data_IF_433026109848
#
_entry.id   IF_433026109848
#
_cell.length_a   1.000
_cell.length_b   1.000
_cell.length_c   1.000
_cell.angle_alpha   90.00
_cell.angle_beta   90.00
_cell.angle_gamma   90.00
#
_symmetry.space_group_name_H-M   'P 1'
#
loop_
_entity.id
_entity.type
_entity.pdbx_description
1 polymer ?
#
# COMPACT_ATOMS: atom_id res chain seq x y z
N UNK A 1 56.13 -13.10 -34.46
CA UNK A 1 55.53 -14.17 -34.34
C UNK A 1 54.76 -14.49 -33.40
N UNK A 2 53.74 -14.55 -33.14
CA UNK A 2 52.79 -14.45 -33.60
C UNK A 2 51.45 -14.40 -32.99
N UNK A 3 50.47 -13.96 -34.63
CA UNK A 3 49.05 -14.05 -33.86
C UNK A 3 48.43 -15.64 -33.34
N UNK A 4 47.47 -15.75 -33.05
CA UNK A 4 46.62 -16.58 -33.15
C UNK A 4 45.06 -16.18 -32.56
N UNK A 5 44.54 -16.25 -33.34
CA UNK A 5 43.11 -16.13 -33.25
C UNK A 5 42.05 -17.04 -33.72
N UNK A 6 41.12 -18.01 -33.05
CA UNK A 6 40.51 -19.11 -33.78
C UNK A 6 39.03 -18.89 -32.80
N UNK A 7 37.79 -18.92 -34.06
CA UNK A 7 37.20 -19.34 -34.36
C UNK A 7 35.31 -18.96 -33.50
N UNK A 8 34.38 -17.99 -33.77
CA UNK A 8 33.07 -18.48 -33.48
C UNK A 8 32.80 -20.14 -34.64
N UNK A 9 31.64 -20.73 -33.96
CA UNK A 9 30.71 -20.86 -35.14
C UNK A 9 29.34 -19.63 -34.92
N UNK A 10 28.83 -19.65 -36.20
CA UNK A 10 27.43 -19.13 -36.07
C UNK A 10 26.35 -19.53 -36.36
N UNK A 11 24.72 -19.19 -36.15
CA UNK A 11 23.38 -19.51 -36.53
C UNK A 11 22.91 -20.84 -36.73
N UNK A 12 21.64 -20.52 -36.34
CA UNK A 12 20.57 -21.71 -36.29
C UNK A 12 19.10 -20.54 -35.95
N UNK A 13 18.45 -20.44 -37.08
CA UNK A 13 17.27 -19.84 -37.12
C UNK A 13 16.22 -21.31 -37.28
N UNK A 14 15.44 -20.62 -36.20
CA UNK A 14 14.16 -22.06 -35.95
C UNK A 14 12.86 -20.87 -35.96
N UNK A 15 12.00 -20.76 -36.74
CA UNK A 15 10.62 -20.46 -37.10
C UNK A 15 9.53 -21.28 -36.26
N UNK A 16 8.37 -20.68 -36.26
CA UNK A 16 6.83 -21.00 -35.72
C UNK A 16 6.50 -20.15 -35.10
N UNK A 17 5.68 -19.68 -35.87
CA UNK A 17 4.41 -19.42 -36.19
C UNK A 17 3.19 -20.14 -35.49
N UNK A 18 2.17 -19.54 -34.50
CA UNK A 18 1.56 -18.42 -34.81
C UNK A 18 0.27 -19.05 -33.92
N UNK A 19 -0.56 -17.88 -33.93
CA UNK A 19 -2.07 -18.15 -33.04
C UNK A 19 -2.52 -16.93 -32.18
N UNK A 20 -2.99 -16.51 -33.06
CA UNK A 20 -4.21 -15.28 -32.89
C UNK A 20 -5.08 -15.90 -32.39
N UNK A 21 -6.03 -16.11 -31.39
CA UNK A 21 -7.40 -15.96 -30.49
C UNK A 21 -7.76 -14.98 -30.33
N UNK A 22 -8.63 -14.01 -30.82
CA UNK A 22 -9.76 -13.08 -30.50
C UNK A 22 -10.92 -13.54 -29.79
N UNK A 23 -10.92 -12.96 -28.65
CA UNK A 23 -12.14 -13.33 -28.24
C UNK A 23 -13.24 -12.25 -28.02
N UNK A 24 -13.57 -11.70 -28.92
CA UNK A 24 -14.80 -10.13 -28.90
C UNK A 24 -16.52 -10.68 -28.83
N UNK A 25 -16.78 -10.60 -26.94
CA UNK A 25 -17.72 -10.81 -27.12
C UNK A 25 -18.80 -9.20 -26.53
N UNK A 26 -19.29 -8.98 -27.54
CA UNK A 26 -20.73 -8.67 -28.18
C UNK A 26 -21.52 -7.61 -27.09
N UNK A 27 -21.75 -6.54 -27.46
CA UNK A 27 -22.81 -5.41 -27.18
C UNK A 27 -24.52 -6.22 -27.25
N UNK A 28 -24.93 -5.90 -26.42
CA UNK A 28 -26.27 -5.90 -26.31
C UNK A 28 -27.07 -4.55 -25.70
N UNK A 29 -27.23 -4.01 -26.77
CA UNK A 29 -28.22 -2.41 -26.40
C UNK A 29 -29.67 -2.85 -26.74
N UNK A 30 -30.67 -2.96 -25.56
CA UNK A 30 -31.57 -2.96 -25.65
C UNK A 30 -32.18 -1.72 -25.81
N UNK A 31 -32.81 -1.70 -26.74
CA UNK A 31 -33.89 -0.76 -26.84
C UNK A 31 -35.07 -1.18 -27.31
N UNK A 32 -36.03 -0.86 -26.61
CA UNK A 32 -37.62 -0.79 -26.98
C UNK A 32 -38.29 -0.21 -26.35
N UNK A 33 -38.73 1.31 -27.38
CA UNK A 33 -39.95 1.94 -26.80
C UNK A 33 -41.27 1.64 -27.27
N UNK A 34 -42.03 1.57 -26.80
CA UNK A 34 -43.43 1.41 -26.93
C UNK A 34 -44.03 3.00 -26.98
N UNK A 35 -45.11 3.20 -27.84
CA UNK A 35 -45.98 4.57 -27.22
C UNK A 35 -47.48 4.66 -27.31
N UNK A 36 -48.06 5.61 -26.84
CA UNK A 36 -49.26 5.99 -27.21
C UNK A 36 -50.33 5.69 -26.65
N UNK A 37 -51.01 7.09 -26.67
CA UNK A 37 -52.28 7.37 -25.79
C UNK A 37 -52.92 7.79 -24.59
N UNK A 38 -53.07 9.00 -24.44
CA UNK A 38 -53.74 9.76 -24.61
C UNK A 38 -55.09 10.15 -24.16
N UNK A 39 -55.89 10.62 -23.25
CA UNK A 39 -57.22 10.92 -22.85
C UNK A 39 -56.93 12.08 -22.06
N UNK A 40 -57.90 13.13 -21.92
CA UNK A 40 -58.34 13.80 -21.17
C UNK A 40 -59.34 13.51 -19.82
N UNK A 41 -59.07 14.68 -19.08
CA UNK A 41 -59.51 15.30 -18.09
C UNK A 41 -61.02 15.32 -17.80
N UNK A 42 -61.68 15.72 -16.55
CA UNK A 42 -61.63 16.69 -15.96
C UNK A 42 -61.67 17.14 -14.34
N UNK A 43 -61.08 18.07 -13.55
CA UNK A 43 -61.40 18.98 -12.56
C UNK A 43 -61.99 18.00 -11.15
N UNK A 44 -61.61 18.38 -9.90
CA UNK A 44 -62.10 19.14 -8.72
C UNK A 44 -61.39 19.73 -7.71
N UNK A 45 -61.52 20.72 -7.40
CA UNK A 45 -61.09 21.75 -6.36
C UNK A 45 -61.99 21.57 -4.90
N UNK A 46 -61.49 21.42 -3.89
CA UNK A 46 -61.94 22.11 -2.70
C UNK A 46 -61.03 21.90 -1.44
N UNK A 47 -60.25 23.29 -1.40
CA UNK A 47 -60.69 24.24 0.04
C UNK A 47 -60.31 23.75 1.05
N UNK A 48 -59.35 24.97 1.45
CA UNK A 48 -58.60 25.10 2.77
C UNK A 48 -59.33 25.41 3.84
N UNK A 49 -59.02 25.08 4.99
CA UNK A 49 -60.21 25.30 6.15
C UNK A 49 -58.90 25.63 7.44
N UNK A 50 -58.69 26.63 7.97
CA UNK A 50 -57.76 26.95 9.08
C UNK A 50 -58.51 26.87 10.29
N UNK A 51 -57.66 26.56 11.30
CA UNK A 51 -58.95 26.48 13.01
C UNK A 51 -57.47 25.72 13.79
N UNK A 52 -57.15 27.17 14.94
CA UNK A 52 -56.94 27.10 16.54
C UNK A 52 -56.00 26.46 17.14
N UNK A 53 -54.62 26.86 17.59
CA UNK A 53 -54.62 27.01 18.78
C UNK A 53 -54.31 25.80 19.74
N UNK A 54 -53.25 26.03 20.74
CA UNK A 54 -53.22 24.71 21.96
C UNK A 54 -52.07 25.31 22.16
N UNK A 55 -51.37 25.91 23.17
CA UNK A 55 -50.67 25.54 23.69
C UNK A 55 -50.45 24.63 24.35
N UNK A 56 -48.73 24.01 24.98
CA UNK A 56 -48.60 23.39 25.77
C UNK A 56 -46.66 22.96 25.80
N UNK A 57 -45.78 23.54 26.60
CA UNK A 57 -44.95 22.85 27.29
C UNK A 57 -43.48 22.87 26.25
N UNK A 58 -42.52 23.56 26.52
CA UNK A 58 -41.45 23.04 26.65
C UNK A 58 -40.94 21.68 26.76
N UNK A 59 -40.10 21.20 25.96
CA UNK A 59 -39.14 20.47 25.47
C UNK A 59 -37.63 21.18 24.88
N UNK A 60 -36.56 21.87 25.65
CA UNK A 60 -35.56 21.73 24.90
C UNK A 60 -34.80 20.10 24.48
N UNK A 61 -34.56 20.07 23.62
CA UNK A 61 -33.93 18.93 23.24
C UNK A 61 -33.00 19.37 22.28
N UNK A 62 -31.95 19.83 22.28
CA UNK A 62 -30.63 20.09 21.11
C UNK A 62 -30.13 18.49 21.54
N UNK A 63 -30.13 18.06 20.40
CA UNK A 63 -28.69 17.16 19.65
C UNK A 63 -27.70 17.87 19.32
N UNK A 64 -27.12 18.75 19.76
CA UNK A 64 -25.83 18.80 19.48
C UNK A 64 -25.45 18.19 18.74
N UNK A 65 -25.50 17.96 17.26
CA UNK A 65 -24.12 17.25 16.29
C UNK A 65 -22.84 17.81 17.04
N UNK A 66 -22.69 17.04 17.89
CA UNK A 66 -20.97 16.79 18.05
C UNK A 66 -20.11 16.55 17.33
N UNK A 67 -20.16 17.23 16.01
CA UNK A 67 -18.79 16.73 15.26
C UNK A 67 -17.87 15.88 15.92
N UNK A 68 -17.97 15.10 16.23
CA UNK A 68 -16.88 13.60 16.60
C UNK A 68 -15.85 13.71 15.68
N UNK A 69 -15.08 14.92 15.64
CA UNK A 69 -13.99 14.86 15.15
C UNK A 69 -12.84 13.58 15.72
N UNK A 70 -13.23 12.52 14.95
CA UNK A 70 -12.71 11.40 15.80
C UNK A 70 -11.37 11.26 15.76
N UNK A 71 -10.51 11.31 17.03
CA UNK A 71 -9.83 10.99 17.40
C UNK A 71 -8.72 9.89 15.84
N UNK A 72 -8.11 10.29 15.49
CA UNK A 72 -7.14 9.88 14.48
C UNK A 72 -6.39 8.84 15.12
N UNK A 73 -6.81 7.86 15.38
CA UNK A 73 -5.85 6.73 15.91
C UNK A 73 -4.91 6.18 14.88
N UNK A 74 -3.75 6.38 14.97
CA UNK A 74 -2.65 5.98 13.82
C UNK A 74 -2.59 4.71 14.13
N UNK A 75 -3.11 3.64 13.23
CA UNK A 75 -2.94 2.43 13.78
C UNK A 75 -1.44 1.70 13.53
N UNK A 76 -0.80 2.03 13.89
CA UNK A 76 0.86 1.48 14.05
C UNK A 76 1.04 0.33 13.90
N UNK A 77 1.56 -0.39 12.86
CA UNK A 77 2.44 -1.69 12.57
C UNK A 77 3.57 -2.01 13.31
N UNK A 78 3.74 -2.95 13.84
CA UNK A 78 5.42 -3.39 14.44
C UNK A 78 5.75 -4.68 13.69
N UNK A 79 6.93 -4.11 13.42
CA UNK A 79 7.89 -5.86 12.88
C UNK A 79 9.07 -5.31 13.81
N UNK A 80 9.72 -6.97 14.24
CA UNK A 80 11.00 -6.98 14.46
C UNK A 80 12.16 -7.53 13.55
N UNK A 81 13.11 -6.91 13.89
CA UNK A 81 14.08 -7.74 13.03
C UNK A 81 14.95 -8.35 14.11
N UNK A 82 14.90 -10.05 13.05
CA UNK A 82 15.84 -10.73 13.47
C UNK A 82 17.13 -11.23 13.40
N UNK A 83 17.52 -10.85 12.14
CA UNK A 83 19.30 -10.84 11.83
C UNK A 83 19.40 -9.33 10.84
N UNK A 84 20.18 -9.20 10.83
CA UNK A 84 21.64 -9.02 11.96
C UNK A 84 21.37 -8.44 13.19
N UNK A 85 22.47 -9.08 14.05
CA UNK A 85 21.98 -9.04 15.58
C UNK A 85 22.21 -7.20 15.79
N UNK A 86 23.09 -6.04 15.45
CA UNK A 86 23.41 -4.96 15.50
C UNK A 86 21.79 -4.10 14.89
N UNK A 87 21.05 -4.32 14.22
CA UNK A 87 19.73 -3.56 14.17
C UNK A 87 18.75 -5.04 14.74
N UNK A 88 18.66 -5.44 15.65
CA UNK A 88 17.90 -6.42 15.92
C UNK A 88 17.01 -5.52 17.20
N UNK A 89 15.86 -5.07 16.40
CA UNK A 89 15.01 -3.93 17.36
C UNK A 89 13.76 -4.14 16.76
N UNK A 90 12.05 -3.69 17.31
CA UNK A 90 11.23 -3.60 16.86
C UNK A 90 11.04 -2.43 16.24
N UNK A 91 10.74 -2.28 15.12
CA UNK A 91 10.51 -1.02 14.53
C UNK A 91 8.77 -0.68 14.06
N UNK A 92 8.73 0.73 13.96
CA UNK A 92 7.90 1.15 13.91
C UNK A 92 6.95 1.79 12.42
N UNK A 93 6.09 1.19 11.87
CA UNK A 93 5.73 1.47 10.58
C UNK A 93 4.30 1.59 10.71
N UNK A 94 3.83 2.76 9.63
CA UNK A 94 2.46 3.18 9.27
C UNK A 94 1.85 2.63 8.15
N UNK A 95 0.60 1.94 8.44
CA UNK A 95 0.27 1.38 6.51
C UNK A 95 -0.45 2.53 6.08
N UNK A 96 -0.21 1.88 4.79
CA UNK A 96 -1.27 3.18 3.73
C UNK A 96 -2.77 3.43 4.32
N UNK A 97 -3.19 4.41 3.91
CA UNK A 97 -4.71 5.07 4.43
C UNK A 97 -5.59 4.42 3.56
N UNK A 98 -5.57 4.68 2.03
CA UNK A 98 -6.33 4.55 1.26
C UNK A 98 -5.94 3.13 -0.06
N UNK A 99 -4.93 2.90 -0.27
CA UNK A 99 -4.49 1.70 -1.10
C UNK A 99 -3.75 0.49 -0.32
N UNK A 100 -3.18 -0.56 -0.77
CA UNK A 100 -2.41 -1.86 -0.31
C UNK A 100 -3.66 -2.65 0.46
N UNK A 101 -3.39 -3.98 0.37
CA UNK A 101 -3.52 -4.92 1.35
C UNK A 101 -3.68 -5.02 3.16
N UNK A 102 -4.00 -6.14 3.54
CA UNK A 102 -4.07 -6.10 5.03
C UNK A 102 -3.10 -7.40 5.32
N UNK A 103 -2.26 -7.16 6.68
CA UNK A 103 -1.67 -8.70 6.72
C UNK A 103 -2.84 -9.84 7.71
N UNK A 104 -3.12 -10.57 7.01
CA UNK A 104 -4.32 -11.72 7.48
C UNK A 104 -3.57 -12.82 8.24
N UNK A 105 -2.06 -12.57 8.28
CA UNK A 105 -1.43 -13.69 9.09
C UNK A 105 -0.32 -13.51 9.45
N UNK A 106 0.49 -13.78 10.49
CA UNK A 106 1.69 -13.56 10.80
C UNK A 106 3.11 -13.72 10.31
N UNK A 107 4.02 -12.99 10.03
CA UNK A 107 5.02 -13.89 9.28
C UNK A 107 6.13 -14.23 10.48
N UNK A 108 6.31 -15.40 10.70
CA UNK A 108 7.47 -15.92 11.47
C UNK A 108 9.19 -15.41 11.28
N UNK A 109 9.42 -16.09 10.52
CA UNK A 109 10.27 -15.38 9.54
C UNK A 109 10.36 -14.98 8.19
N UNK A 110 10.75 -13.99 7.74
CA UNK A 110 10.23 -13.16 5.79
C UNK A 110 11.53 -12.42 5.74
N UNK A 111 12.47 -12.78 4.68
CA UNK A 111 13.01 -11.72 4.04
C UNK A 111 12.90 -9.90 4.22
N UNK A 112 13.09 -9.25 4.67
CA UNK A 112 13.34 -7.63 3.95
C UNK A 112 14.51 -7.25 3.12
N UNK A 113 13.81 -7.11 2.24
CA UNK A 113 15.08 -7.01 0.89
C UNK A 113 15.19 -5.96 0.44
N UNK A 114 16.15 -5.20 0.38
CA UNK A 114 16.88 -3.75 -0.35
C UNK A 114 16.49 -4.08 -1.76
N UNK A 115 14.96 -2.88 -2.24
CA UNK A 115 15.08 -2.96 -3.18
C UNK A 115 16.38 -2.37 -3.98
N UNK A 116 16.52 -2.84 -5.76
CA UNK A 116 17.86 -2.38 -6.55
C UNK A 116 16.83 -1.47 -7.86
N UNK A 117 16.81 -0.34 -8.51
CA UNK A 117 16.83 0.80 -7.99
C UNK A 117 16.40 0.76 -6.41
N UNK A 118 16.61 1.88 -5.63
CA UNK A 118 15.91 2.04 -4.11
C UNK A 118 14.54 2.34 -4.26
N UNK A 119 14.26 3.27 -5.18
CA UNK A 119 13.23 3.44 -5.10
C UNK A 119 11.74 3.03 -5.77
N UNK A 120 12.11 2.21 -6.45
CA UNK A 120 11.04 0.89 -7.36
C UNK A 120 10.24 1.38 -8.07
N UNK A 121 10.65 2.62 -9.12
CA UNK A 121 10.00 3.52 -9.88
C UNK A 121 10.13 2.96 -11.15
N UNK A 122 10.85 1.81 -11.32
CA UNK A 122 10.99 1.12 -12.58
C UNK A 122 11.42 -0.46 -12.60
N UNK A 123 11.50 -1.21 -13.42
CA UNK A 123 12.24 -2.41 -13.26
C UNK A 123 12.89 -3.08 -12.47
N UNK A 124 12.76 -4.01 -11.18
CA UNK A 124 13.63 -4.13 -10.02
C UNK A 124 15.07 -4.68 -10.88
N UNK A 125 15.91 -4.63 -11.22
CA UNK A 125 17.12 -5.36 -11.06
C UNK A 125 16.88 -6.99 -10.38
N UNK A 126 16.93 -6.73 -8.64
CA UNK A 126 16.84 -7.80 -7.62
C UNK A 126 15.78 -8.41 -7.47
N UNK A 127 14.88 -7.98 -8.51
CA UNK A 127 13.25 -8.61 -8.42
C UNK A 127 12.96 -9.77 -8.40
N UNK A 128 14.13 -11.17 -8.21
CA UNK A 128 14.08 -12.07 -8.12
C UNK A 128 14.38 -12.50 -6.82
N UNK A 129 14.93 -11.80 -6.02
CA UNK A 129 15.26 -11.44 -4.21
C UNK A 129 13.82 -11.28 -3.93
N UNK A 130 13.27 -10.35 -4.35
CA UNK A 130 11.85 -9.66 -4.16
C UNK A 130 10.81 -11.07 -4.04
N UNK A 131 10.56 -11.60 -4.65
CA UNK A 131 9.96 -12.34 -5.17
C UNK A 131 9.54 -13.04 -3.60
N UNK A 132 7.82 -13.53 -3.73
CA UNK A 132 7.36 -14.23 -1.99
C UNK A 132 8.39 -13.54 -0.92
N UNK A 133 8.50 -12.30 -0.80
CA UNK A 133 9.53 -11.65 0.39
C UNK A 133 8.56 -9.69 0.92
N UNK A 134 9.15 -9.12 1.52
CA UNK A 134 9.35 -8.01 1.67
C UNK A 134 10.22 -7.10 0.99
N UNK A 135 9.75 -6.16 0.39
CA UNK A 135 10.65 -5.18 -0.59
C UNK A 135 11.13 -3.81 0.59
N UNK A 136 11.98 -3.64 0.71
CA UNK A 136 12.28 -2.38 1.86
C UNK A 136 12.77 -1.25 0.06
N UNK A 137 12.07 -0.07 0.28
CA UNK A 137 11.88 0.81 -0.29
C UNK A 137 12.03 2.31 -0.04
N UNK A 138 12.95 2.82 -0.85
CA UNK A 138 13.11 4.35 -0.14
C UNK A 138 12.28 5.81 -0.93
N UNK A 139 11.56 6.15 -0.38
CA UNK A 139 11.12 7.75 -1.02
C UNK A 139 11.68 8.02 -2.00
N UNK A 140 10.56 8.91 -2.97
CA UNK A 140 11.18 9.33 -4.01
C UNK A 140 11.09 9.38 -5.32
N UNK A 141 11.12 9.96 -6.24
CA UNK A 141 10.87 9.57 -8.01
C UNK A 141 9.45 9.24 -8.57
N UNK A 142 8.86 8.68 -7.79
CA UNK A 142 7.31 8.27 -8.40
C UNK A 142 6.38 8.04 -6.91
N UNK A 143 5.10 7.70 -7.07
CA UNK A 143 3.76 7.54 -6.11
C UNK A 143 4.13 6.54 -5.37
N UNK A 144 3.80 6.72 -4.11
CA UNK A 144 3.59 5.08 -3.04
C UNK A 144 2.83 3.80 -3.68
N UNK A 145 1.85 4.56 -4.33
CA UNK A 145 1.08 3.32 -5.04
C UNK A 145 2.11 2.90 -6.28
N UNK A 146 2.70 3.81 -7.21
CA UNK A 146 3.63 3.34 -8.10
C UNK A 146 4.57 2.25 -7.72
N UNK A 147 5.08 2.63 -6.46
CA UNK A 147 6.71 1.38 -5.53
C UNK A 147 5.61 0.54 -5.26
N UNK A 148 4.57 0.76 -4.54
CA UNK A 148 3.68 -0.67 -4.00
C UNK A 148 3.26 -1.64 -5.63
N UNK A 149 3.15 -1.13 -6.42
CA UNK A 149 2.66 -2.02 -8.29
C UNK A 149 3.62 -2.82 -8.31
N UNK A 150 4.70 -2.02 -7.96
CA UNK A 150 5.91 -2.71 -9.11
C UNK A 150 6.71 -3.67 -8.15
N UNK A 151 6.34 -3.50 -7.13
CA UNK A 151 6.85 -4.61 -6.04
C UNK A 151 5.80 -5.57 -6.12
N UNK A 152 4.67 -5.21 -6.23
CA UNK A 152 3.41 -6.59 -6.07
C UNK A 152 3.63 -7.35 -7.91
N UNK A 153 4.23 -6.34 -8.71
CA UNK A 153 4.22 -6.99 -10.19
C UNK A 153 5.55 -8.46 -9.97
N UNK A 154 6.80 -7.85 -9.33
CA UNK A 154 7.17 -8.84 -9.22
C UNK A 154 7.83 -9.91 -7.65
N UNK A 155 6.21 -9.61 -8.00
CA UNK A 155 5.43 -11.30 -6.58
C UNK A 155 6.17 -10.75 -5.51
N UNK A 156 6.59 -9.81 -4.49
CA UNK A 156 6.50 -8.72 -3.38
C UNK A 156 5.24 -9.68 -2.55
N UNK A 157 5.51 -9.66 -1.29
CA UNK A 157 4.36 -10.03 -0.42
C UNK A 157 3.38 -9.03 0.34
N UNK A 158 4.49 -8.10 0.17
CA UNK A 158 4.46 -6.52 1.23
C UNK A 158 5.68 -5.54 0.77
N UNK A 159 5.24 -4.30 1.32
CA UNK A 159 6.24 -3.23 1.06
C UNK A 159 6.80 -2.17 1.76
N UNK A 160 7.47 -1.84 2.52
CA UNK A 160 7.88 -1.05 3.28
C UNK A 160 8.72 -0.36 2.92
N UNK A 161 7.88 0.88 2.59
CA UNK A 161 8.50 2.70 2.48
C UNK A 161 9.13 3.10 3.26
N UNK A 162 10.68 3.22 3.52
CA UNK A 162 11.04 4.60 4.00
C UNK A 162 11.44 5.67 3.58
N UNK A 163 11.33 6.89 4.62
CA UNK A 163 11.77 8.05 4.07
C UNK A 163 12.69 8.41 3.49
N UNK A 164 13.39 9.08 2.73
CA UNK A 164 14.33 9.45 2.30
C UNK A 164 15.36 10.57 3.11
N UNK A 165 14.33 11.27 4.11
CA UNK A 165 15.24 11.41 4.99
C UNK A 165 16.04 10.98 6.00
N UNK A 166 17.23 11.07 6.28
CA UNK A 166 17.76 9.92 7.12
C UNK A 166 17.70 10.52 8.48
N UNK A 167 17.76 12.21 8.70
CA UNK A 167 17.93 12.65 9.92
C UNK A 167 15.92 12.00 10.71
N UNK A 168 15.26 12.68 9.72
CA UNK A 168 14.06 12.18 10.37
C UNK A 168 13.35 10.88 10.91
N UNK A 169 12.97 10.80 12.27
CA UNK A 169 13.10 9.87 13.28
C UNK A 169 11.42 9.91 14.14
N UNK A 170 10.70 10.26 13.64
CA UNK A 170 9.53 11.30 14.55
C UNK A 170 8.57 11.56 13.10
N UNK A 171 8.62 12.27 11.83
CA UNK A 171 7.54 12.31 11.54
C UNK A 171 7.26 11.51 10.13
N UNK A 172 6.04 10.89 10.39
CA UNK A 172 5.10 9.66 9.61
C UNK A 172 4.40 10.66 8.57
N UNK A 173 4.71 10.06 7.39
CA UNK A 173 4.05 10.25 6.56
C UNK A 173 2.72 9.58 5.58
N UNK A 174 1.49 10.43 5.36
CA UNK A 174 0.60 9.54 4.86
C UNK A 174 0.40 9.06 3.83
N UNK A 175 0.51 7.70 3.73
CA UNK A 175 1.09 7.17 2.23
C UNK A 175 -0.91 7.25 1.74
N UNK A 176 -0.70 8.45 0.07
CA UNK A 176 -2.07 7.95 -0.01
C UNK A 176 -2.20 7.79 -1.76
N UNK A 177 -3.58 7.38 -2.44
CA UNK A 177 -3.29 6.86 -3.50
C UNK A 177 -3.01 8.24 -4.40
N UNK A 178 -2.77 8.00 -5.81
CA UNK A 178 -2.14 8.93 -7.18
C UNK A 178 -3.39 10.04 -8.04
N UNK A 179 -4.36 9.43 -7.52
CA UNK A 179 -5.86 9.39 -8.16
C UNK A 179 -5.80 8.57 -9.67
N UNK A 180 -5.02 8.06 -10.03
CA UNK A 180 -4.36 6.93 -11.24
C UNK A 180 -5.83 6.18 -11.43
N UNK A 181 -6.51 5.98 -10.68
CA UNK A 181 -7.81 4.82 -10.25
C UNK A 181 -6.75 3.12 -10.49
N UNK A 182 -5.64 2.87 -10.08
CA UNK A 182 -4.82 2.05 -10.09
C UNK A 182 -5.33 1.23 -8.69
N UNK A 183 -4.90 -0.02 -8.39
CA UNK A 183 -4.69 -0.59 -7.43
C UNK A 183 -3.75 -1.29 -6.92
N UNK A 184 -3.42 -1.81 -5.86
CA UNK A 184 -2.43 -2.37 -5.24
C UNK A 184 -2.96 -3.38 -3.74
N UNK A 185 -2.90 -4.80 -4.12
CA UNK A 185 -3.66 -5.47 -3.09
C UNK A 185 -2.14 -5.89 -2.18
N UNK A 186 -1.24 -5.68 -2.26
CA UNK A 186 -0.51 -6.32 -0.97
C UNK A 186 0.01 -5.11 0.09
N UNK A 187 0.25 -5.40 1.35
CA UNK A 187 0.07 -4.47 2.53
C UNK A 187 1.59 -3.13 2.26
N UNK A 188 1.11 -2.09 2.00
CA UNK A 188 2.27 -1.08 2.13
C UNK A 188 1.80 -0.43 3.42
N UNK A 189 3.44 -0.39 3.98
CA UNK A 189 3.96 0.44 5.00
C UNK A 189 4.95 1.66 5.06
N UNK A 190 5.05 2.38 5.54
CA UNK A 190 5.63 3.64 6.02
C UNK A 190 6.88 2.92 6.95
N UNK A 191 8.27 3.54 6.67
CA UNK A 191 9.34 3.76 8.04
C UNK A 191 9.64 5.07 7.43
N UNK A 192 9.81 5.45 8.75
CA UNK A 192 11.17 6.61 9.29
C UNK A 192 11.97 6.01 8.49
N UNK A 193 12.63 7.58 8.20
CA UNK A 193 14.03 8.01 7.12
C UNK A 193 15.02 7.02 8.04
N UNK A 194 15.50 7.75 9.69
CA UNK A 194 16.40 7.46 10.32
C UNK A 194 16.21 5.68 10.35
N UNK A 195 15.40 4.52 10.44
CA UNK A 195 15.31 3.41 10.46
C UNK A 195 15.21 3.10 9.02
N UNK A 196 14.91 3.24 8.00
CA UNK A 196 15.03 2.88 6.83
C UNK A 196 16.69 2.52 6.54
N UNK A 197 17.58 4.23 6.62
CA UNK A 197 18.70 4.19 6.18
C UNK A 197 19.62 3.33 7.40
N UNK A 198 19.27 3.24 9.20
CA UNK A 198 19.67 2.19 9.10
C UNK A 198 19.66 0.82 9.06
N UNK A 199 18.42 0.35 8.40
CA UNK A 199 18.64 -1.00 8.11
C UNK A 199 19.83 -1.03 6.73
N UNK A 200 19.10 -0.31 6.00
CA UNK A 200 20.29 -0.63 4.71
C UNK A 200 21.61 -0.05 4.94
N UNK A 201 22.14 0.76 5.83
CA UNK A 201 23.45 0.64 5.88
C UNK A 201 23.91 -0.45 6.98
N UNK A 202 23.16 -1.00 8.05
CA UNK A 202 23.63 -2.66 8.41
C UNK A 202 23.81 -3.41 7.43
N UNK A 203 22.84 -3.96 6.42
CA UNK A 203 22.92 -4.71 5.18
C UNK A 203 24.07 -4.33 4.46
N UNK A 204 24.14 -3.09 4.25
CA UNK A 204 25.48 -2.88 3.18
C UNK A 204 26.85 -2.89 3.97
N UNK A 205 27.17 -3.03 5.21
CA UNK A 205 28.26 -3.13 6.19
C UNK A 205 28.54 -5.06 6.39
N UNK A 206 27.09 -5.56 6.16
CA UNK A 206 27.84 -7.16 6.83
C UNK A 206 27.61 -7.71 5.61
N UNK A 207 27.46 -6.68 4.32
CA UNK A 207 27.21 -7.55 2.75
C UNK A 207 26.06 -8.64 2.85
N UNK A 208 24.86 -8.19 3.47
CA UNK A 208 23.77 -9.14 3.60
C UNK A 208 22.76 -8.61 2.20
N UNK A 209 22.19 -9.62 2.07
CA UNK A 209 21.27 -9.16 0.46
C UNK A 209 19.94 -9.42 1.01
N UNK A 210 19.71 -9.01 2.68
CA UNK A 210 18.12 -9.12 3.21
C UNK A 210 18.64 -9.22 4.82
N UNK A 211 17.53 -8.57 5.35
CA UNK A 211 17.54 -8.84 7.23
C UNK A 211 16.64 -10.21 7.25
N UNK A 212 16.04 -10.82 8.14
CA UNK A 212 15.19 -11.29 8.39
C UNK A 212 14.43 -10.77 9.60
N UNK A 213 13.02 -10.59 8.99
CA UNK A 213 12.08 -10.29 10.11
C UNK A 213 10.78 -11.04 10.57
N UNK A 214 10.11 -10.38 11.26
CA UNK A 214 8.67 -11.22 11.96
C UNK A 214 7.80 -9.72 11.93
N UNK A 215 6.72 -10.21 10.75
CA UNK A 215 5.65 -9.13 11.00
C UNK A 215 4.47 -9.85 10.45
N UNK A 216 3.30 -8.95 11.41
CA UNK A 216 2.85 -7.83 12.12
C UNK A 216 3.73 -8.90 13.74
N UNK A 217 3.93 -7.91 14.67
CA UNK A 217 4.68 -7.65 16.04
C UNK A 217 3.42 -7.66 16.77
N UNK A 218 3.01 -8.38 17.37
CA UNK A 218 1.87 -7.61 18.78
C UNK A 218 2.87 -7.40 20.00
N UNK A 219 2.61 -5.77 20.46
CA UNK A 219 3.63 -5.11 21.60
C UNK A 219 2.94 -4.83 22.68
N UNK A 220 1.50 -5.22 22.53
CA UNK A 220 0.37 -4.37 23.55
C UNK A 220 0.70 -5.07 24.81
N UNK A 221 1.20 -6.18 25.15
CA UNK A 221 1.73 -6.69 26.44
C UNK A 221 2.91 -6.97 26.65
N UNK A 222 3.88 -6.01 25.82
CA UNK A 222 5.24 -5.61 26.11
C UNK A 222 5.73 -4.43 26.92
N UNK A 223 5.70 -4.69 28.09
CA UNK A 223 6.48 -3.34 29.26
C UNK A 223 7.26 -2.40 28.33
N UNK A 224 7.66 -1.28 27.90
CA UNK A 224 8.21 0.14 27.06
C UNK A 224 9.51 -0.31 27.89
N UNK A 225 10.38 -1.17 28.81
CA UNK A 225 11.48 -1.22 29.46
C UNK A 225 11.69 -2.68 28.39
N UNK A 226 11.13 -3.51 27.90
CA UNK A 226 11.37 -4.45 27.63
C UNK A 226 11.29 -4.75 26.11
N UNK A 227 10.95 -3.68 25.39
CA UNK A 227 10.48 -3.36 24.07
C UNK A 227 12.05 -2.90 23.92
N UNK A 228 12.33 -3.87 22.48
CA UNK A 228 13.94 -4.10 21.89
C UNK A 228 13.68 -2.70 20.82
N UNK A 229 13.87 -1.43 21.45
CA UNK A 229 13.53 -0.17 20.32
C UNK A 229 14.71 0.41 19.81
N UNK A 230 14.77 0.51 18.45
CA UNK A 230 16.27 1.61 18.22
C UNK A 230 16.91 2.57 18.81
N UNK A 231 18.05 2.11 19.03
CA UNK A 231 18.57 3.31 20.40
C UNK A 231 19.17 4.77 19.65
N UNK A 232 18.25 4.73 18.65
CA UNK A 232 18.79 6.30 17.79
C UNK A 232 17.26 7.32 17.41
N UNK A 233 15.96 6.18 17.94
CA UNK A 233 14.55 7.11 17.82
C UNK A 233 14.85 7.55 19.21
N UNK A 234 14.87 8.96 19.30
CA UNK A 234 14.27 9.91 20.34
C UNK A 234 13.24 9.52 21.44
N UNK A 235 13.04 9.46 22.61
CA UNK A 235 11.26 9.04 22.79
C UNK A 235 11.04 10.30 24.12
#
# INVERSE_FOLDING_TARGET
MGLVPVHQPAARAGLGAGGQSSCQAKVRRATSGWAVGGSAAPGRALEMVPGAAGWCCLVLWLPACVAAHGLRIHDYLYFQVLSPGDIRYIFTATPAKDFGGIFHTRYEQIHLVPAEPSEACGELSNGFFIQDQIALVERGGCSFLSKTRVVQEHGGRAVIISDNAVDNDSFYVEMIQDSTQRTADIPALFLLGRDGYMIRRSLEQHGLPWAIISIPVNVTSIPTFELLQPPWTFW
#
